data_IF_030336690000
#
_entry.id   IF_030336690000
#
_cell.length_a   1.000
_cell.length_b   1.000
_cell.length_c   1.000
_cell.angle_alpha   90.00
_cell.angle_beta   90.00
_cell.angle_gamma   90.00
#
_symmetry.space_group_name_H-M   'P 1'
#
loop_
_entity.id
_entity.type
_entity.pdbx_description
1 polymer ?
#
# COMPACT_ATOMS: atom_id res chain seq x y z
N UNK A 1 4.35 -15.83 -44.78
CA UNK A 1 5.17 -16.32 -44.79
C UNK A 1 6.36 -16.16 -43.56
N UNK A 2 6.83 -15.32 -43.86
CA UNK A 2 7.98 -14.60 -43.99
C UNK A 2 8.32 -14.01 -42.03
N UNK A 3 7.20 -14.21 -41.39
CA UNK A 3 6.80 -13.38 -40.04
C UNK A 3 6.90 -14.40 -38.97
N UNK A 4 6.33 -15.79 -39.76
CA UNK A 4 6.16 -16.86 -38.65
C UNK A 4 7.97 -17.11 -38.78
N UNK A 5 8.45 -17.31 -39.47
CA UNK A 5 9.53 -17.90 -39.60
C UNK A 5 11.17 -16.83 -38.71
N UNK A 6 10.60 -15.58 -38.34
CA UNK A 6 11.11 -14.43 -37.29
C UNK A 6 10.92 -15.09 -35.59
N UNK A 7 9.28 -15.56 -35.73
CA UNK A 7 8.76 -15.85 -34.04
C UNK A 7 9.36 -17.46 -33.88
N UNK A 8 9.86 -18.17 -35.06
CA UNK A 8 10.31 -19.33 -34.57
C UNK A 8 11.80 -19.26 -34.29
N UNK A 9 12.78 -18.10 -34.66
CA UNK A 9 14.00 -18.00 -34.44
C UNK A 9 14.09 -17.45 -33.06
N UNK A 10 13.11 -17.11 -32.25
CA UNK A 10 13.18 -16.28 -30.71
C UNK A 10 12.80 -17.42 -29.87
N UNK A 11 12.22 -18.82 -30.52
CA UNK A 11 11.81 -19.82 -29.64
C UNK A 11 12.47 -20.78 -28.68
N UNK A 12 14.05 -20.70 -29.48
CA UNK A 12 15.23 -21.60 -28.87
C UNK A 12 16.05 -21.06 -27.99
N UNK A 13 15.94 -20.05 -27.14
CA UNK A 13 16.27 -19.75 -26.48
C UNK A 13 17.19 -20.58 -25.64
N UNK A 14 18.56 -21.09 -26.20
CA UNK A 14 19.45 -21.92 -25.41
C UNK A 14 19.39 -21.42 -24.25
N UNK A 15 19.17 -22.54 -23.07
CA UNK A 15 19.55 -22.06 -21.98
C UNK A 15 20.87 -21.99 -21.45
N UNK A 16 22.00 -22.29 -22.60
CA UNK A 16 23.33 -22.34 -22.07
C UNK A 16 23.62 -21.04 -22.71
N UNK A 17 23.19 -20.24 -23.46
CA UNK A 17 23.95 -18.85 -23.57
C UNK A 17 22.95 -18.37 -23.37
N UNK A 18 21.97 -18.11 -22.15
CA UNK A 18 20.97 -17.10 -21.40
C UNK A 18 22.19 -17.54 -20.30
N UNK A 19 22.59 -18.48 -19.64
CA UNK A 19 23.56 -18.93 -18.39
C UNK A 19 24.92 -18.06 -18.40
N UNK A 20 25.73 -18.23 -20.23
CA UNK A 20 26.69 -17.51 -20.32
C UNK A 20 26.44 -15.97 -20.60
N UNK A 21 25.52 -15.62 -20.65
CA UNK A 21 24.90 -13.70 -20.78
C UNK A 21 24.58 -13.28 -19.33
N UNK A 22 24.47 -14.00 -18.40
CA UNK A 22 24.11 -14.07 -17.08
C UNK A 22 25.48 -13.53 -16.17
N UNK A 23 26.01 -15.09 -16.45
CA UNK A 23 27.35 -14.45 -16.09
C UNK A 23 28.59 -13.82 -16.61
N UNK A 24 28.25 -13.13 -17.47
CA UNK A 24 29.06 -12.15 -18.01
C UNK A 24 27.98 -10.62 -17.79
N UNK A 25 27.03 -10.58 -17.46
CA UNK A 25 26.79 -9.50 -16.81
C UNK A 25 27.25 -9.66 -15.16
N UNK A 26 26.99 -10.63 -14.37
CA UNK A 26 27.55 -10.98 -13.41
C UNK A 26 29.22 -10.29 -12.85
N UNK A 27 29.73 -10.93 -13.88
CA UNK A 27 31.18 -10.02 -13.85
C UNK A 27 31.35 -8.71 -14.15
N UNK A 28 30.52 -7.79 -15.35
CA UNK A 28 30.40 -6.70 -15.76
C UNK A 28 30.14 -6.01 -14.81
N UNK A 29 28.73 -6.46 -13.39
CA UNK A 29 28.50 -5.45 -12.77
C UNK A 29 28.44 -5.52 -10.98
N UNK A 30 29.58 -6.65 -10.93
CA UNK A 30 30.19 -6.53 -9.72
C UNK A 30 29.54 -7.18 -8.71
N UNK A 31 28.50 -8.53 -8.92
CA UNK A 31 27.98 -8.84 -7.67
C UNK A 31 28.91 -9.16 -6.47
N UNK A 32 29.07 -8.60 -5.41
CA UNK A 32 29.78 -8.37 -4.45
C UNK A 32 29.39 -10.34 -3.81
N UNK A 33 30.63 -10.52 -4.10
CA UNK A 33 30.83 -12.52 -3.35
C UNK A 33 30.88 -12.16 -1.98
N UNK A 34 30.11 -12.36 -1.01
CA UNK A 34 30.32 -12.54 0.61
C UNK A 34 31.32 -13.29 0.36
N UNK A 35 32.44 -13.02 0.71
CA UNK A 35 33.87 -13.40 0.88
C UNK A 35 33.71 -13.36 2.53
N UNK A 36 33.44 -14.94 2.59
CA UNK A 36 33.58 -15.46 4.06
C UNK A 36 34.87 -15.42 5.08
N UNK A 37 34.98 -14.00 5.69
CA UNK A 37 36.37 -13.82 5.96
C UNK A 37 36.85 -15.28 7.04
N UNK A 38 37.82 -15.32 6.42
CA UNK A 38 38.87 -16.32 6.62
C UNK A 38 39.38 -15.38 8.01
N UNK A 39 39.36 -15.84 8.85
CA UNK A 39 40.28 -15.30 9.92
C UNK A 39 41.09 -13.92 10.51
N UNK A 40 40.66 -13.09 10.98
CA UNK A 40 41.09 -11.61 11.56
C UNK A 40 42.55 -12.03 11.86
N UNK A 41 43.62 -11.49 11.12
CA UNK A 41 45.32 -11.81 11.39
C UNK A 41 45.55 -11.56 12.86
N UNK A 42 45.73 -12.58 13.40
CA UNK A 42 46.21 -11.52 15.23
C UNK A 42 47.16 -10.76 15.05
N UNK A 43 46.99 -9.56 15.28
CA UNK A 43 47.40 -8.61 15.72
C UNK A 43 49.06 -8.60 16.62
N UNK A 44 49.95 -9.09 16.42
CA UNK A 44 51.10 -9.36 16.70
C UNK A 44 51.56 -8.13 17.23
N UNK A 45 51.55 -7.67 18.65
CA UNK A 45 51.79 -6.20 19.17
C UNK A 45 53.72 -6.18 19.49
N UNK A 46 54.03 -5.21 18.42
CA UNK A 46 55.36 -5.44 18.47
C UNK A 46 56.36 -4.81 20.12
N UNK A 47 55.53 -4.96 20.71
CA UNK A 47 56.02 -4.06 22.58
C UNK A 47 56.13 -5.80 23.09
N UNK A 48 55.98 -6.61 22.28
CA UNK A 48 56.43 -7.64 23.27
C UNK A 48 57.92 -8.57 22.67
N UNK A 49 58.41 -7.89 22.17
CA UNK A 49 60.02 -8.76 21.47
C UNK A 49 61.03 -8.72 22.25
N UNK A 50 60.80 -7.86 23.56
CA UNK A 50 61.80 -7.66 24.71
C UNK A 50 62.04 -8.58 26.26
N UNK A 51 61.24 -9.78 26.84
CA UNK A 51 61.59 -9.80 28.02
C UNK A 51 62.04 -11.98 27.41
N UNK A 52 62.63 -11.92 28.04
CA UNK A 52 63.51 -13.50 28.28
C UNK A 52 62.47 -14.49 29.31
N UNK A 53 62.36 -15.37 28.35
CA UNK A 53 61.67 -16.18 29.53
C UNK A 53 62.07 -16.70 31.06
N UNK A 54 61.48 -16.85 31.56
CA UNK A 54 61.34 -16.93 33.22
C UNK A 54 60.53 -18.58 32.87
N UNK A 55 61.34 -19.75 33.13
CA UNK A 55 60.42 -20.97 33.54
C UNK A 55 59.30 -20.78 34.52
N UNK A 56 57.77 -20.74 34.60
CA UNK A 56 57.54 -20.68 35.14
C UNK A 56 56.35 -21.79 35.14
N UNK A 57 56.37 -22.71 36.16
CA UNK A 57 55.66 -24.38 36.10
C UNK A 57 54.50 -24.08 35.67
N UNK A 58 53.09 -24.87 34.86
CA UNK A 58 52.27 -24.62 34.37
C UNK A 58 50.84 -24.74 35.65
N UNK A 59 50.55 -23.45 36.45
CA UNK A 59 49.43 -23.83 37.09
C UNK A 59 48.30 -24.11 36.52
N UNK A 60 47.18 -25.27 36.52
CA UNK A 60 46.09 -25.19 36.02
C UNK A 60 45.17 -24.23 36.06
N UNK A 61 45.11 -23.13 35.09
CA UNK A 61 43.91 -22.37 35.19
C UNK A 61 42.76 -22.70 34.55
N UNK A 62 41.99 -23.01 35.32
CA UNK A 62 40.45 -23.43 34.57
C UNK A 62 39.84 -22.27 33.76
N UNK A 63 40.27 -22.27 32.36
CA UNK A 63 39.57 -21.28 31.54
C UNK A 63 38.13 -21.54 31.50
N UNK A 64 37.67 -20.44 32.67
CA UNK A 64 35.76 -20.48 32.03
C UNK A 64 35.88 -19.77 30.96
N UNK A 65 35.58 -20.81 29.69
CA UNK A 65 35.06 -20.11 28.63
C UNK A 65 33.43 -19.63 28.93
N UNK A 66 33.60 -18.51 29.55
CA UNK A 66 32.71 -17.56 28.68
C UNK A 66 32.10 -17.77 27.61
N UNK A 67 31.45 -18.51 27.11
CA UNK A 67 30.91 -18.98 25.77
C UNK A 67 29.60 -18.12 26.02
N UNK A 68 29.95 -17.11 25.98
CA UNK A 68 28.10 -15.65 25.45
C UNK A 68 28.12 -16.63 24.30
N UNK A 69 27.51 -17.80 24.56
CA UNK A 69 26.06 -18.27 23.68
C UNK A 69 25.02 -17.54 22.98
N UNK A 70 25.04 -16.12 22.56
CA UNK A 70 24.07 -15.55 22.17
C UNK A 70 23.54 -16.60 21.05
N UNK A 71 22.73 -17.49 21.42
CA UNK A 71 21.98 -18.47 20.31
C UNK A 71 20.76 -17.58 20.24
N UNK A 72 21.40 -16.97 18.83
CA UNK A 72 20.57 -16.38 17.95
C UNK A 72 19.75 -17.83 16.78
N UNK A 73 18.38 -17.96 17.54
CA UNK A 73 17.75 -18.54 17.14
C UNK A 73 16.94 -18.23 16.25
N UNK A 74 18.25 -18.99 14.66
CA UNK A 74 17.78 -18.71 13.68
C UNK A 74 16.53 -19.36 13.18
N UNK A 75 15.19 -18.54 13.56
CA UNK A 75 14.10 -19.32 13.02
C UNK A 75 14.37 -19.55 11.31
N UNK A 76 14.18 -20.64 11.37
CA UNK A 76 14.29 -20.93 9.94
C UNK A 76 12.55 -20.92 9.15
N UNK A 77 12.67 -19.33 9.19
CA UNK A 77 11.18 -19.54 8.32
C UNK A 77 10.91 -19.70 7.00
N UNK A 78 9.84 -20.57 7.43
CA UNK A 78 9.57 -21.18 5.55
C UNK A 78 8.78 -20.24 4.86
N UNK A 79 8.77 -20.71 4.07
CA UNK A 79 7.99 -19.73 2.50
C UNK A 79 6.06 -19.73 3.41
N UNK A 80 5.79 -21.26 3.74
CA UNK A 80 4.48 -21.08 4.50
C UNK A 80 4.51 -20.11 5.66
N UNK A 81 5.18 -20.10 6.73
CA UNK A 81 5.56 -19.09 7.87
C UNK A 81 5.29 -17.95 7.74
N UNK A 82 5.96 -17.52 5.97
CA UNK A 82 5.57 -16.20 5.51
C UNK A 82 4.39 -15.56 5.11
N UNK A 83 3.77 -16.47 4.78
CA UNK A 83 2.34 -16.50 3.60
C UNK A 83 1.61 -16.70 5.05
N UNK A 84 1.58 -16.83 5.65
CA UNK A 84 0.71 -17.29 7.29
C UNK A 84 0.84 -16.11 7.91
N UNK A 85 1.91 -15.06 7.78
CA UNK A 85 2.18 -13.73 8.69
C UNK A 85 1.46 -12.89 8.05
N UNK A 86 1.63 -12.42 6.33
CA UNK A 86 1.49 -12.07 5.42
C UNK A 86 -0.03 -11.68 5.69
N UNK A 87 -0.77 -12.92 5.72
CA UNK A 87 -2.23 -13.04 5.65
C UNK A 87 -3.04 -12.43 6.91
N UNK A 88 -2.22 -12.92 8.24
CA UNK A 88 -2.48 -12.28 9.08
C UNK A 88 -2.49 -10.74 9.53
N UNK A 89 -1.47 -9.90 9.00
CA UNK A 89 -1.11 -9.02 8.84
C UNK A 89 -2.83 -8.35 8.23
N UNK A 90 -2.35 -8.62 6.55
CA UNK A 90 -3.95 -7.87 5.84
C UNK A 90 -5.01 -8.20 6.42
N UNK A 91 -5.70 -9.48 7.18
CA UNK A 91 -6.86 -9.55 7.75
C UNK A 91 -6.86 -8.56 8.70
N UNK A 92 -5.42 -8.49 9.31
CA UNK A 92 -5.67 -7.10 10.98
C UNK A 92 -6.20 -6.03 10.06
N UNK A 93 -5.48 -5.68 8.99
CA UNK A 93 -5.61 -4.24 8.48
C UNK A 93 -7.24 -4.46 8.02
N UNK A 94 -7.65 -5.25 7.13
CA UNK A 94 -8.50 -5.14 6.51
C UNK A 94 -9.73 -4.83 7.43
N UNK A 95 -9.60 -5.66 8.85
CA UNK A 95 -11.05 -5.21 10.39
C UNK A 95 -10.82 -3.96 10.83
N UNK A 96 -9.08 -3.66 11.05
CA UNK A 96 -9.28 -1.60 11.04
C UNK A 96 -9.59 -1.05 10.25
N UNK A 97 -9.77 -1.27 8.42
CA UNK A 97 -10.67 -0.86 7.53
C UNK A 97 -12.09 -0.70 7.72
N UNK A 98 -13.02 -1.77 8.05
CA UNK A 98 -13.84 -1.89 8.41
C UNK A 98 -14.46 -1.19 9.40
N UNK A 99 -13.73 -1.55 10.71
CA UNK A 99 -14.20 -0.74 12.12
C UNK A 99 -14.32 1.02 11.73
N UNK A 100 -13.23 1.33 10.63
CA UNK A 100 -13.39 2.76 10.25
C UNK A 100 -14.23 3.29 9.75
N UNK A 101 -14.61 1.97 8.78
CA UNK A 101 -15.82 2.39 7.67
C UNK A 101 -17.30 2.63 8.27
N UNK A 102 -17.15 1.39 9.60
CA UNK A 102 -18.28 1.76 10.48
C UNK A 102 -18.26 3.08 11.22
N UNK A 103 -17.58 3.26 11.74
CA UNK A 103 -17.32 5.18 12.34
C UNK A 103 -18.04 6.10 11.60
N UNK A 104 -17.51 5.60 10.00
CA UNK A 104 -18.22 6.94 9.12
C UNK A 104 -18.91 6.78 8.54
N UNK A 105 -19.98 5.57 8.74
CA UNK A 105 -21.43 4.97 8.68
C UNK A 105 -22.23 5.70 9.44
N UNK A 106 -21.35 5.52 10.96
CA UNK A 106 -22.48 5.68 11.89
C UNK A 106 -22.51 7.57 12.28
N UNK A 107 -21.26 8.25 11.48
CA UNK A 107 -21.20 10.10 11.65
C UNK A 107 -22.36 9.81 10.61
N UNK A 108 -22.94 9.57 9.38
CA UNK A 108 -23.78 9.50 8.25
C UNK A 108 -24.94 9.22 7.73
N UNK A 109 -24.98 8.37 9.12
CA UNK A 109 -26.80 7.47 9.20
C UNK A 109 -27.92 8.33 8.54
N UNK A 110 -28.09 9.81 8.65
CA UNK A 110 -29.08 10.23 8.05
C UNK A 110 -28.62 10.47 6.99
N UNK A 111 -27.84 10.64 5.99
CA UNK A 111 -27.46 11.17 4.68
C UNK A 111 -27.30 9.51 4.14
N UNK A 112 -27.16 8.71 4.54
CA UNK A 112 -27.30 7.22 4.15
C UNK A 112 -28.88 7.12 4.09
N UNK A 113 -29.46 7.30 4.87
CA UNK A 113 -30.93 6.88 4.68
C UNK A 113 -31.87 7.82 4.01
N UNK A 114 -31.12 9.09 3.61
CA UNK A 114 -31.90 9.67 2.89
C UNK A 114 -30.91 9.40 1.29
N UNK A 115 -30.30 8.43 1.33
CA UNK A 115 -29.86 7.92 -0.29
C UNK A 115 -28.69 9.25 -0.85
N UNK A 116 -29.05 10.27 0.16
CA UNK A 116 -27.41 10.93 -0.45
C UNK A 116 -26.27 10.78 -0.59
N UNK A 117 -25.78 9.83 -0.34
CA UNK A 117 -24.07 8.89 0.71
C UNK A 117 -24.38 7.59 0.71
N UNK A 118 -23.75 6.52 0.44
CA UNK A 118 -23.16 5.68 0.29
C UNK A 118 -21.56 5.03 1.09
N UNK A 119 -21.49 4.36 1.77
CA UNK A 119 -20.33 3.77 2.04
C UNK A 119 -19.86 2.62 2.03
N UNK A 120 -18.91 2.05 1.57
CA UNK A 120 -18.58 0.66 1.07
C UNK A 120 -16.74 0.38 1.34
N UNK A 121 -17.06 -0.54 1.76
CA UNK A 121 -15.35 -1.06 2.22
C UNK A 121 -14.62 -2.27 0.68
N UNK A 122 -13.93 -2.18 0.19
CA UNK A 122 -13.15 -3.02 -0.25
C UNK A 122 -11.70 -3.35 -0.31
N UNK A 123 -11.63 -4.32 0.39
CA UNK A 123 -10.23 -4.67 0.72
C UNK A 123 -9.57 -3.70 1.64
N UNK A 124 -8.73 -3.02 1.66
CA UNK A 124 -7.84 -1.30 2.15
C UNK A 124 -8.59 0.01 2.03
N UNK A 125 -9.60 -0.43 1.53
CA UNK A 125 -10.66 0.73 0.91
C UNK A 125 -11.94 1.12 1.19
N UNK A 126 -11.58 2.06 1.75
CA UNK A 126 -13.34 2.96 2.03
C UNK A 126 -13.69 3.68 1.05
N UNK A 127 -15.16 3.75 0.57
CA UNK A 127 -15.87 3.87 -0.92
C UNK A 127 -16.60 4.96 -0.53
N UNK A 128 -16.86 6.17 -0.39
CA UNK A 128 -17.80 7.28 -0.02
C UNK A 128 -18.43 7.50 -1.05
N UNK A 129 -19.82 7.10 -1.49
CA UNK A 129 -20.04 7.73 -2.96
C UNK A 129 -21.54 8.93 -2.28
N UNK A 130 -20.82 10.07 -2.88
CA UNK A 130 -22.04 10.78 -2.89
C UNK A 130 -22.65 10.71 -4.45
N UNK A 131 -23.67 10.82 -4.00
CA UNK A 131 -24.88 10.60 -5.42
C UNK A 131 -25.45 12.15 -5.83
N UNK A 132 -25.26 12.50 -7.36
CA UNK A 132 -25.42 13.53 -8.10
C UNK A 132 -26.82 14.57 -7.90
N UNK A 133 -28.11 13.83 -7.78
CA UNK A 133 -29.34 14.55 -7.36
C UNK A 133 -29.15 15.55 -6.17
N UNK A 134 -28.62 14.78 -4.79
CA UNK A 134 -28.46 16.17 -3.63
C UNK A 134 -27.27 16.66 -3.77
N UNK A 135 -26.43 16.47 -4.35
CA UNK A 135 -24.63 17.56 -4.25
C UNK A 135 -25.22 18.22 -5.43
N UNK A 136 -25.20 17.95 -6.38
CA UNK A 136 -24.58 18.88 -7.35
C UNK A 136 -26.59 19.23 -8.14
N UNK A 137 -26.31 20.25 -9.24
CA UNK A 137 -27.21 20.54 -10.32
C UNK A 137 -27.35 19.92 -11.41
N UNK A 138 -27.44 19.77 -12.25
CA UNK A 138 -27.66 19.01 -13.14
C UNK A 138 -26.81 19.59 -14.39
N UNK A 139 -25.92 18.62 -14.84
CA UNK A 139 -25.09 19.22 -15.82
C UNK A 139 -23.99 20.39 -14.75
N UNK A 140 -23.65 20.47 -13.68
CA UNK A 140 -22.94 21.23 -13.42
C UNK A 140 -22.16 20.66 -12.14
N UNK A 141 -20.75 21.35 -12.03
CA UNK A 141 -19.73 21.08 -10.64
C UNK A 141 -20.04 21.82 -9.48
N UNK A 142 -21.01 23.23 -9.39
CA UNK A 142 -21.48 23.75 -8.58
C UNK A 142 -21.81 22.72 -7.19
N UNK A 143 -21.14 22.79 -5.79
CA UNK A 143 -21.70 22.09 -4.83
C UNK A 143 -23.17 23.28 -4.92
N UNK A 144 -24.29 22.18 -4.30
CA UNK A 144 -25.23 22.89 -3.61
C UNK A 144 -25.37 23.56 -2.20
N UNK A 145 -25.78 24.32 -1.48
CA UNK A 145 -25.28 25.18 -0.81
C UNK A 145 -25.91 23.96 0.68
N UNK A 146 -27.04 23.61 0.47
CA UNK A 146 -27.67 22.53 0.99
C UNK A 146 -27.05 20.97 1.38
N UNK A 147 -26.24 20.82 0.78
CA UNK A 147 -24.87 19.69 0.59
C UNK A 147 -23.78 19.84 1.44
N UNK A 148 -23.11 21.79 1.64
CA UNK A 148 -22.46 21.47 2.30
C UNK A 148 -22.26 21.08 4.06
N UNK A 149 -23.38 20.96 4.75
CA UNK A 149 -23.34 20.26 6.05
C UNK A 149 -22.73 18.90 5.82
N UNK A 150 -22.87 18.08 4.50
CA UNK A 150 -23.21 16.57 4.31
C UNK A 150 -21.43 16.59 4.48
N UNK A 151 -20.88 17.49 3.51
CA UNK A 151 -19.52 17.72 3.03
C UNK A 151 -18.25 17.77 4.33
N UNK A 152 -19.45 18.86 5.42
CA UNK A 152 -18.49 19.07 6.33
C UNK A 152 -18.31 17.62 7.47
N UNK A 153 -19.14 16.47 7.23
CA UNK A 153 -19.03 15.90 8.01
C UNK A 153 -18.07 14.27 7.29
N UNK A 154 -18.28 14.30 6.14
CA UNK A 154 -17.57 13.67 5.20
C UNK A 154 -16.06 13.74 5.23
N UNK A 155 -15.85 15.00 5.63
CA UNK A 155 -14.27 15.98 5.28
C UNK A 155 -13.85 15.15 6.44
N UNK A 156 -14.40 15.93 7.91
CA UNK A 156 -14.29 15.45 9.36
C UNK A 156 -13.90 14.08 9.14
N UNK A 157 -14.78 13.03 8.91
CA UNK A 157 -14.72 11.59 8.44
C UNK A 157 -13.27 11.04 8.03
N UNK A 158 -12.82 11.81 6.76
CA UNK A 158 -11.69 11.20 5.72
C UNK A 158 -10.59 11.90 6.64
N UNK A 159 -10.82 13.20 7.42
CA UNK A 159 -9.23 13.52 8.14
C UNK A 159 -9.12 12.41 9.19
N UNK A 160 -9.83 12.05 9.90
CA UNK A 160 -9.97 10.79 10.87
C UNK A 160 -9.61 9.34 10.28
N UNK A 161 -9.24 9.11 9.02
CA UNK A 161 -8.81 7.89 8.31
C UNK A 161 -7.51 8.05 7.82
N UNK A 162 -6.37 7.30 8.42
CA UNK A 162 -5.25 7.78 7.18
C UNK A 162 -5.27 6.87 6.11
N UNK A 163 -4.43 7.22 5.06
CA UNK A 163 -3.94 6.95 3.76
C UNK A 163 -4.25 8.02 2.76
N UNK A 164 -4.35 7.39 1.59
CA UNK A 164 -4.39 8.29 0.32
C UNK A 164 -6.10 8.61 -0.29
N UNK A 165 -6.28 9.65 -0.42
CA UNK A 165 -7.61 9.76 -0.77
C UNK A 165 -8.04 10.69 -2.13
N UNK A 166 -8.63 9.46 -2.89
CA UNK A 166 -8.62 9.71 -4.40
C UNK A 166 -10.49 10.35 -4.25
N UNK A 167 -10.45 11.42 -5.04
CA UNK A 167 -11.66 12.46 -5.26
C UNK A 167 -11.71 12.19 -6.54
N UNK A 168 -13.00 10.79 -7.17
CA UNK A 168 -13.43 10.33 -8.08
C UNK A 168 -14.57 11.05 -8.66
N UNK A 169 -14.63 11.19 -9.73
CA UNK A 169 -15.74 12.07 -10.90
C UNK A 169 -16.30 11.49 -11.91
N UNK A 170 -17.82 10.74 -11.40
CA UNK A 170 -18.28 10.02 -12.70
C UNK A 170 -19.65 10.61 -13.42
N UNK A 171 -20.12 10.44 -14.45
CA UNK A 171 -20.96 10.21 -15.53
C UNK A 171 -21.74 9.54 -15.57
N UNK A 172 -23.23 9.71 -16.38
CA UNK A 172 -24.04 8.60 -17.06
C UNK A 172 -23.18 8.82 -18.83
N UNK A 173 -23.67 8.19 -19.13
CA UNK A 173 -23.18 8.32 -20.85
C UNK A 173 -23.63 8.70 -21.91
N UNK A 174 -24.64 9.73 -21.83
CA UNK A 174 -25.20 10.96 -21.98
C UNK A 174 -24.38 11.69 -22.17
N UNK A 175 -24.01 12.33 -23.70
CA UNK A 175 -23.22 13.04 -23.67
C UNK A 175 -23.14 14.35 -23.07
N UNK A 176 -22.56 15.39 -22.69
CA UNK A 176 -22.73 17.04 -22.39
C UNK A 176 -21.56 17.59 -23.36
N UNK A 177 -22.65 18.91 -23.50
CA UNK A 177 -21.83 20.14 -24.40
C UNK A 177 -22.26 21.14 -24.01
N UNK A 178 -21.55 22.04 -23.34
CA UNK A 178 -22.35 23.17 -22.57
C UNK A 178 -21.34 24.66 -22.92
N UNK A 179 -21.82 25.19 -22.23
CA UNK A 179 -20.39 26.90 -22.39
C UNK A 179 -19.13 26.62 -21.43
N UNK A 180 -19.60 25.71 -20.01
CA UNK A 180 -18.95 25.48 -19.33
C UNK A 180 -18.03 24.20 -19.03
N UNK A 181 -18.68 23.07 -19.92
CA UNK A 181 -18.48 21.70 -19.73
C UNK A 181 -18.31 21.25 -21.56
N UNK A 182 -17.14 21.06 -21.82
CA UNK A 182 -16.96 20.48 -23.86
C UNK A 182 -17.04 18.96 -23.44
N UNK A 183 -17.64 18.20 -22.51
CA UNK A 183 -17.56 17.25 -22.52
C UNK A 183 -18.12 16.20 -21.27
N UNK A 184 -18.13 14.92 -21.10
CA UNK A 184 -17.99 14.17 -19.61
C UNK A 184 -16.78 14.10 -18.73
N UNK A 185 -16.31 14.41 -19.41
CA UNK A 185 -14.78 14.21 -18.74
C UNK A 185 -14.44 15.63 -18.24
N UNK A 186 -14.73 16.39 -18.64
CA UNK A 186 -14.56 17.98 -17.75
C UNK A 186 -15.59 17.79 -16.68
N UNK A 187 -16.98 17.78 -16.67
CA UNK A 187 -17.79 17.76 -16.05
C UNK A 187 -17.37 16.70 -14.51
N UNK A 188 -17.08 15.67 -14.91
CA UNK A 188 -16.59 14.67 -14.14
C UNK A 188 -15.50 15.13 -13.36
N UNK A 189 -14.46 15.67 -14.09
CA UNK A 189 -13.11 16.38 -13.22
C UNK A 189 -13.33 17.48 -12.16
N UNK A 190 -14.22 18.30 -13.10
CA UNK A 190 -14.85 19.47 -12.11
C UNK A 190 -15.52 19.24 -11.31
N UNK A 191 -16.10 18.35 -10.83
CA UNK A 191 -17.56 17.55 -9.90
C UNK A 191 -16.06 17.52 -8.63
N UNK A 192 -15.09 16.34 -8.96
CA UNK A 192 -13.77 16.15 -8.14
C UNK A 192 -13.38 16.90 -7.56
N UNK A 193 -12.86 18.09 -8.23
CA UNK A 193 -11.96 19.16 -7.93
C UNK A 193 -12.97 19.92 -6.95
N UNK A 194 -14.22 20.18 -6.70
CA UNK A 194 -15.13 20.83 -6.17
C UNK A 194 -15.13 19.89 -5.05
N UNK A 195 -15.21 18.98 -4.96
CA UNK A 195 -15.43 18.13 -3.70
C UNK A 195 -14.02 18.43 -2.79
N UNK A 196 -12.81 18.33 -3.59
CA UNK A 196 -11.24 18.46 -3.66
C UNK A 196 -11.19 19.76 -2.25
N UNK A 197 -11.11 20.81 -3.43
CA UNK A 197 -11.12 21.81 -2.88
C UNK A 197 -11.78 21.93 -1.49
N UNK A 198 -13.71 21.87 -1.59
CA UNK A 198 -13.65 21.95 -0.42
C UNK A 198 -13.29 21.21 0.87
N UNK A 199 -12.78 20.36 1.01
CA UNK A 199 -12.17 19.70 1.53
C UNK A 199 -10.51 20.33 2.03
N UNK A 200 -10.07 20.30 0.94
CA UNK A 200 -8.72 21.29 1.21
C UNK A 200 -8.85 22.95 2.12
N UNK A 201 -9.76 23.55 1.96
CA UNK A 201 -10.00 24.98 2.24
C UNK A 201 -10.90 25.17 3.80
N UNK A 202 -11.88 24.38 3.98
CA UNK A 202 -12.88 24.40 4.92
C UNK A 202 -12.20 23.33 6.21
N UNK A 203 -11.86 22.38 6.16
CA UNK A 203 -11.21 21.32 7.27
C UNK A 203 -9.65 21.26 7.00
N UNK A 204 -9.35 21.85 6.10
CA UNK A 204 -7.65 21.27 6.08
C UNK A 204 -6.83 20.14 5.68
N UNK A 205 -8.05 19.44 5.44
CA UNK A 205 -7.49 18.31 4.47
C UNK A 205 -5.88 18.64 4.32
N UNK A 206 -4.57 17.33 4.39
CA UNK A 206 -3.48 17.66 3.85
C UNK A 206 -3.66 17.45 2.38
N UNK A 207 -3.12 18.48 1.83
CA UNK A 207 -2.52 18.44 0.00
C UNK A 207 -2.29 17.05 -0.22
N UNK A 208 -1.34 16.60 0.51
CA UNK A 208 -0.02 15.86 -0.51
C UNK A 208 -1.19 14.38 0.13
N UNK A 209 -2.04 14.20 0.59
CA UNK A 209 -2.75 12.92 0.76
C UNK A 209 -3.77 12.89 -0.63
N UNK A 210 -4.32 14.11 -1.03
CA UNK A 210 -5.44 14.33 -2.16
C UNK A 210 -5.13 14.13 -3.68
N UNK A 211 -5.72 12.87 -4.50
CA UNK A 211 -5.45 12.96 -5.83
C UNK A 211 -7.16 13.41 -6.20
N UNK A 212 -6.87 13.67 -7.22
CA UNK A 212 -8.37 14.30 -8.31
C UNK A 212 -8.04 13.30 -9.39
N UNK A 213 -9.12 12.69 -9.48
CA UNK A 213 -9.25 11.70 -10.83
C UNK A 213 -10.69 12.37 -11.26
N UNK A 214 -10.95 11.92 -12.96
CA UNK A 214 -11.95 12.10 -13.32
C UNK A 214 -12.28 11.41 -14.65
N UNK A 215 -13.28 9.90 -14.60
CA UNK A 215 -13.69 9.46 -15.48
C UNK A 215 -14.76 8.88 -16.32
N UNK A 216 -15.67 10.51 -15.99
CA UNK A 216 -16.52 10.23 -17.04
C UNK A 216 -17.61 8.88 -16.81
N UNK A 217 -17.80 8.57 -18.09
CA UNK A 217 -18.87 7.39 -18.11
C UNK A 217 -18.17 5.68 -17.88
N UNK A 218 -16.55 6.44 -18.01
CA UNK A 218 -15.78 4.66 -18.44
C UNK A 218 -15.95 4.08 -17.04
N UNK A 219 -16.04 3.98 -16.28
CA UNK A 219 -16.16 3.38 -14.75
C UNK A 219 -17.94 3.26 -14.17
N UNK A 220 -18.94 2.49 -15.44
CA UNK A 220 -20.33 2.76 -14.78
C UNK A 220 -19.98 1.70 -13.55
N UNK A 221 -20.73 1.99 -12.27
CA UNK A 221 -21.12 1.90 -11.45
C UNK A 221 -22.43 0.78 -11.77
N UNK A 222 -23.41 0.31 -12.52
CA UNK A 222 -24.28 -0.21 -13.23
C UNK A 222 -24.53 0.08 -14.89
N UNK A 223 -25.30 -0.91 -15.06
CA UNK A 223 -25.21 -0.70 -16.74
C UNK A 223 -26.08 0.88 -17.03
N UNK A 224 -26.02 1.30 -17.98
CA UNK A 224 -26.81 3.05 -18.43
C UNK A 224 -27.63 2.41 -19.36
N UNK A 225 -28.83 1.57 -18.69
CA UNK A 225 -29.88 1.20 -19.29
C UNK A 225 -31.27 1.91 -19.28
N UNK A 226 -31.34 2.77 -17.92
CA UNK A 226 -32.45 3.28 -16.99
C UNK A 226 -32.24 4.24 -16.86
N UNK A 227 -32.71 5.11 -16.79
CA UNK A 227 -32.70 6.42 -15.99
C UNK A 227 -32.22 6.60 -14.59
N UNK A 228 -33.27 5.47 -13.84
CA UNK A 228 -32.43 5.26 -12.13
C UNK A 228 -30.41 4.86 -12.45
N UNK A 229 -30.58 3.76 -13.41
CA UNK A 229 -28.96 3.16 -13.00
C UNK A 229 -28.35 4.36 -14.00
N UNK A 230 -28.53 5.37 -14.75
CA UNK A 230 -28.03 6.09 -15.00
C UNK A 230 -27.97 7.06 -13.91
N UNK A 231 -28.55 7.63 -12.78
CA UNK A 231 -28.62 8.65 -11.57
C UNK A 231 -27.55 7.80 -10.69
N UNK A 232 -27.45 6.83 -10.33
CA UNK A 232 -26.52 5.74 -9.89
C UNK A 232 -25.02 5.97 -9.94
N UNK A 233 -25.18 5.66 -11.75
CA UNK A 233 -23.60 6.16 -12.36
C UNK A 233 -22.88 8.16 -12.61
N UNK A 234 -24.00 8.62 -12.01
CA UNK A 234 -23.67 10.15 -11.62
C UNK A 234 -22.95 10.21 -10.38
N UNK A 235 -22.31 9.90 -9.99
CA UNK A 235 -21.03 10.30 -8.40
C UNK A 235 -20.50 11.19 -8.66
N UNK A 236 -19.69 11.10 -7.40
CA UNK A 236 -18.36 11.51 -6.77
C UNK A 236 -18.24 10.43 -5.84
N UNK A 237 -16.80 10.01 -6.07
CA UNK A 237 -16.14 8.91 -4.79
C UNK A 237 -15.12 9.55 -4.08
N UNK A 238 -15.03 9.41 -2.95
CA UNK A 238 -13.98 9.02 -1.75
C UNK A 238 -13.96 8.21 -1.73
N UNK A 239 -12.07 8.02 -2.19
CA UNK A 239 -12.04 6.37 -1.74
C UNK A 239 -10.82 7.18 -0.69
N UNK A 240 -10.56 6.65 0.39
CA UNK A 240 -9.39 6.40 1.25
C UNK A 240 -8.79 5.38 0.72
N UNK A 241 -7.36 4.93 0.60
CA UNK A 241 -6.83 4.11 -0.06
C UNK A 241 -5.81 3.53 1.62
N UNK A 242 -5.81 2.62 1.88
CA UNK A 242 -4.46 2.42 3.09
C UNK A 242 -3.62 1.83 2.53
N UNK A 243 -2.45 1.86 3.10
CA UNK A 243 -1.12 0.97 2.45
C UNK A 243 -1.53 -0.38 2.92
N UNK A 244 -0.71 -1.35 1.82
CA UNK A 244 -0.64 -2.88 2.21
C UNK A 244 0.57 -2.96 3.09
N UNK A 245 -0.09 -3.87 4.09
CA UNK A 245 1.29 -3.86 5.32
C UNK A 245 1.89 -5.06 5.20
N UNK A 246 1.93 -5.52 3.98
CA UNK A 246 2.96 -6.90 3.52
C UNK A 246 3.80 -6.44 2.51
N UNK A 247 3.56 -5.01 1.73
CA UNK A 247 4.49 -4.35 0.85
C UNK A 247 5.62 -4.20 1.52
N UNK A 248 6.97 -4.82 0.62
CA UNK A 248 8.14 -4.66 1.39
C UNK A 248 8.60 -5.53 2.63
N UNK A 249 7.98 -6.53 2.98
CA UNK A 249 7.89 -7.07 4.49
C UNK A 249 9.22 -8.01 3.86
N UNK A 250 10.59 -8.40 4.70
CA UNK A 250 11.65 -9.09 4.63
C UNK A 250 11.40 -10.62 5.14
N UNK A 251 12.54 -11.27 5.00
CA UNK A 251 12.41 -12.24 6.45
C UNK A 251 12.65 -11.77 7.42
N UNK A 252 13.59 -11.28 7.72
CA UNK A 252 13.92 -10.66 8.57
C UNK A 252 13.09 -10.10 9.80
N UNK A 253 12.37 -9.12 9.23
CA UNK A 253 10.98 -8.67 9.67
C UNK A 253 9.82 -10.09 10.36
N UNK A 254 9.63 -10.48 9.65
CA UNK A 254 8.44 -11.88 9.99
C UNK A 254 9.39 -12.66 10.92
N UNK A 255 10.69 -13.34 10.60
CA UNK A 255 11.11 -13.62 11.89
C UNK A 255 11.04 -13.24 13.01
N UNK A 256 11.20 -11.67 13.21
CA UNK A 256 10.71 -11.12 14.44
C UNK A 256 9.44 -10.86 15.22
N UNK A 257 8.88 -10.74 14.44
CA UNK A 257 7.16 -10.77 14.34
C UNK A 257 6.62 -12.55 14.89
N UNK A 258 7.40 -13.36 14.46
CA UNK A 258 6.88 -14.92 14.88
C UNK A 258 8.11 -15.26 16.17
N UNK A 259 8.97 -14.36 15.96
CA UNK A 259 9.31 -14.49 18.11
C UNK A 259 8.41 -13.58 18.78
N UNK A 260 8.17 -12.57 18.78
CA UNK A 260 7.63 -12.04 19.42
C UNK A 260 6.47 -12.50 19.98
N UNK A 261 5.26 -12.97 18.89
CA UNK A 261 4.42 -14.01 19.17
C UNK A 261 4.28 -14.96 20.20
N UNK A 262 5.30 -16.14 19.95
CA UNK A 262 6.01 -16.72 20.86
C UNK A 262 6.26 -16.63 22.12
N UNK A 263 6.78 -15.22 22.13
CA UNK A 263 7.13 -14.80 23.65
C UNK A 263 5.36 -14.54 24.03
N UNK A 264 4.86 -13.85 23.78
CA UNK A 264 3.27 -13.62 24.40
C UNK A 264 2.43 -14.62 25.01
N UNK A 265 2.60 -15.90 23.86
CA UNK A 265 1.99 -16.92 24.62
C UNK A 265 2.43 -17.46 25.53
N UNK A 266 3.52 -17.61 25.93
CA UNK A 266 4.51 -18.13 27.17
C UNK A 266 4.57 -16.82 28.26
N UNK A 267 3.45 -16.10 28.18
CA UNK A 267 3.15 -14.89 29.07
C UNK A 267 1.98 -15.32 29.99
N UNK A 268 0.83 -15.78 29.48
CA UNK A 268 0.15 -15.69 29.58
C UNK A 268 -0.59 -17.14 29.77
#
# INVERSE_FOLDING_TARGET
MCFFVLLLSFATMDAAKFKKVAESMEDAFGVQRDIVAVEPPMGTSIIAQHFSPAITQPTPLEQIKQSTTQKSTKVNVSVKDMEDVKQKMLQAKIGEVDSQADKIKGSLTQEIAEGLVSVATDNLKIIIRINERGSFPSGTAILKAGFEPVMEKITSAVNDAPGIVHVAGHTDNIPISTDWYRSNWELAAGRAVTVADYMLKKKGTDPNRVIVEGYADTKPLVANDSAENRAKNRRVEIIISQEDPTLGLKVEDVSEIIQTDALKDKSN
#
